data_IF_756765988490
#
_entry.id   IF_756765988490
#
_cell.length_a   1.000
_cell.length_b   1.000
_cell.length_c   1.000
_cell.angle_alpha   90.00
_cell.angle_beta   90.00
_cell.angle_gamma   90.00
#
_symmetry.space_group_name_H-M   'P 1'
#
loop_
_entity.id
_entity.type
_entity.pdbx_description
1 polymer ?
#
# COMPACT_ATOMS: atom_id res chain seq x y z
N UNK A 1 22.65 17.58 -4.23
CA UNK A 1 21.33 17.66 -3.37
C UNK A 1 20.39 16.67 -3.16
N UNK A 2 19.94 16.40 -4.69
CA UNK A 2 18.85 15.46 -5.23
C UNK A 2 19.10 14.26 -4.93
N UNK A 3 20.67 13.39 -4.92
CA UNK A 3 20.46 12.04 -4.37
C UNK A 3 20.96 11.69 -3.22
N UNK A 4 20.73 12.57 -1.98
CA UNK A 4 20.82 12.56 -0.88
C UNK A 4 18.80 12.23 -0.65
N UNK A 5 18.33 13.21 -1.29
CA UNK A 5 16.89 13.05 -1.13
C UNK A 5 16.29 11.55 -1.58
N UNK A 6 16.82 11.01 -2.92
CA UNK A 6 16.35 10.27 -3.14
C UNK A 6 16.68 8.87 -2.66
N UNK A 7 18.03 8.68 -2.24
CA UNK A 7 18.71 7.90 -1.22
C UNK A 7 17.97 7.58 0.02
N UNK A 8 17.66 8.26 0.64
CA UNK A 8 16.55 8.45 2.23
C UNK A 8 15.00 7.95 1.67
N UNK A 9 14.19 8.23 0.50
CA UNK A 9 13.13 7.69 -0.20
C UNK A 9 13.37 6.24 -0.62
N UNK A 10 14.18 5.67 -1.08
CA UNK A 10 14.73 4.54 -1.40
C UNK A 10 15.15 3.42 0.05
N UNK A 11 15.99 4.08 0.88
CA UNK A 11 16.16 3.88 2.41
C UNK A 11 15.08 3.23 3.14
N UNK A 12 13.77 4.24 3.26
CA UNK A 12 12.46 4.03 3.86
C UNK A 12 11.75 3.13 2.96
N UNK A 13 11.53 3.03 2.04
CA UNK A 13 11.20 2.00 1.07
C UNK A 13 11.50 0.66 1.45
N UNK A 14 12.91 0.14 1.40
CA UNK A 14 13.62 -0.78 1.84
C UNK A 14 13.68 -1.19 3.12
N UNK A 15 13.76 -0.34 4.20
CA UNK A 15 12.91 -0.46 5.80
C UNK A 15 11.71 -1.09 5.72
N UNK A 16 10.84 -0.18 5.06
CA UNK A 16 8.79 -0.55 5.25
C UNK A 16 8.49 -2.20 4.70
N UNK A 17 9.58 -2.41 3.57
CA UNK A 17 9.27 -3.69 2.66
C UNK A 17 10.10 -4.79 4.20
N UNK A 18 11.27 -4.50 4.72
CA UNK A 18 12.27 -5.47 4.92
C UNK A 18 11.15 -5.54 7.15
N UNK A 19 10.29 -4.69 7.41
CA UNK A 19 9.59 -4.75 8.21
C UNK A 19 8.20 -5.14 8.29
N UNK A 20 7.41 -5.18 6.88
CA UNK A 20 6.07 -6.11 6.95
C UNK A 20 6.80 -8.03 6.43
N UNK A 21 7.94 -7.78 6.18
CA UNK A 21 8.19 -9.72 5.88
C UNK A 21 8.69 -9.74 7.13
N UNK A 22 9.63 -8.97 7.71
CA UNK A 22 10.08 -9.45 9.29
C UNK A 22 8.63 -9.92 10.63
N UNK A 23 7.72 -9.37 9.94
CA UNK A 23 6.83 -9.42 10.70
C UNK A 23 5.75 -10.95 10.21
N UNK A 24 5.64 -10.82 9.07
CA UNK A 24 4.58 -11.57 8.32
C UNK A 24 5.32 -12.76 8.00
N UNK A 25 6.74 -12.94 8.14
CA UNK A 25 7.55 -13.79 6.97
C UNK A 25 7.23 -14.50 5.62
N UNK A 26 6.45 -13.43 5.02
CA UNK A 26 5.91 -13.56 3.53
C UNK A 26 5.74 -12.41 2.81
N UNK A 27 6.09 -12.19 1.38
CA UNK A 27 6.31 -11.13 0.63
C UNK A 27 5.60 -10.51 0.53
N UNK A 28 5.28 -9.20 0.75
CA UNK A 28 3.88 -8.41 -0.28
C UNK A 28 4.42 -7.73 -0.96
N UNK A 29 4.40 -8.42 -2.61
CA UNK A 29 4.55 -7.73 -3.83
C UNK A 29 3.44 -6.43 -4.12
N UNK A 30 2.35 -6.27 -3.37
CA UNK A 30 1.45 -4.86 -3.56
C UNK A 30 1.68 -3.68 -2.64
N UNK A 31 3.44 -3.95 -2.11
CA UNK A 31 3.78 -3.00 -1.55
C UNK A 31 4.06 -1.48 -2.65
N UNK A 32 4.09 -1.71 -3.66
CA UNK A 32 4.79 -0.20 -4.38
C UNK A 32 2.82 0.60 -5.01
N UNK A 33 1.93 -0.62 -4.50
CA UNK A 33 0.65 0.10 -5.23
C UNK A 33 -0.30 0.37 -3.49
N UNK A 34 0.08 0.27 -2.89
CA UNK A 34 -0.47 1.11 -1.58
C UNK A 34 0.02 2.55 -1.51
N UNK A 35 1.98 2.65 -2.00
CA UNK A 35 2.19 4.32 -2.32
C UNK A 35 1.43 4.84 -3.47
N UNK A 36 1.49 4.18 -4.34
CA UNK A 36 0.69 4.89 -5.70
C UNK A 36 -0.86 5.14 -5.38
N UNK A 37 -1.65 4.14 -4.57
CA UNK A 37 -3.18 4.57 -4.21
C UNK A 37 -3.18 5.77 -3.30
N UNK A 38 -1.84 5.78 -2.49
CA UNK A 38 -2.19 6.81 -1.12
C UNK A 38 -1.88 7.91 -2.29
N UNK A 39 -0.92 8.40 -3.46
CA UNK A 39 -0.63 9.48 -4.19
C UNK A 39 -1.76 9.67 -5.01
N UNK A 40 -2.69 8.83 -5.10
CA UNK A 40 -3.32 8.84 -6.36
C UNK A 40 -4.74 9.37 -5.80
N UNK A 41 -4.97 9.10 -4.15
CA UNK A 41 -6.04 9.72 -3.11
C UNK A 41 -5.75 11.03 -3.06
N UNK A 42 -4.36 11.42 -2.56
CA UNK A 42 -4.12 12.38 -2.40
C UNK A 42 -4.44 13.62 -3.65
N UNK A 43 -4.16 13.16 -4.70
CA UNK A 43 -4.69 13.77 -6.18
C UNK A 43 -5.85 13.91 -6.35
N UNK A 44 -6.88 12.60 -6.35
CA UNK A 44 -7.85 13.10 -6.40
C UNK A 44 -8.85 14.36 -5.23
N UNK A 45 -8.08 13.77 -3.97
CA UNK A 45 -8.97 14.09 -2.79
C UNK A 45 -8.42 16.59 -3.06
N UNK A 46 -7.48 16.78 -3.74
CA UNK A 46 -7.15 17.93 -3.97
C UNK A 46 -7.77 18.40 -5.70
N UNK A 47 -8.47 17.65 -6.37
CA UNK A 47 -8.88 18.06 -7.48
C UNK A 47 -10.18 18.48 -7.47
N UNK A 48 -10.72 17.17 -6.45
CA UNK A 48 -12.22 16.90 -6.76
C UNK A 48 -13.14 17.20 -5.20
N UNK A 49 -12.30 17.62 -4.81
CA UNK A 49 -12.57 18.13 -3.10
C UNK A 49 -12.47 19.44 -2.16
N UNK A 50 -10.51 19.54 -2.08
CA UNK A 50 -10.32 19.98 -1.02
C UNK A 50 -9.98 21.34 -1.86
N UNK A 51 -9.41 21.01 -3.17
CA UNK A 51 -8.96 22.18 -3.81
C UNK A 51 -7.37 22.94 -3.75
N UNK A 52 -6.52 23.29 -4.80
CA UNK A 52 -4.92 23.21 -4.31
C UNK A 52 -4.60 24.21 -3.37
N UNK A 53 -5.33 24.66 -2.63
CA UNK A 53 -4.88 25.58 -1.53
C UNK A 53 -4.80 25.25 0.31
N UNK A 54 -5.64 24.02 -0.32
CA UNK A 54 -5.41 23.52 1.22
C UNK A 54 -5.14 21.89 0.99
N UNK A 55 -4.28 21.77 0.10
CA UNK A 55 -3.35 20.17 -0.15
C UNK A 55 -2.90 19.48 1.08
N UNK A 56 -2.66 20.71 2.15
CA UNK A 56 -1.66 20.09 3.19
C UNK A 56 -2.67 18.96 4.41
N UNK A 57 -4.12 19.73 3.97
CA UNK A 57 -5.14 18.67 4.55
C UNK A 57 -5.92 17.51 3.55
N UNK A 58 -5.13 17.60 3.01
CA UNK A 58 -5.17 15.76 1.60
C UNK A 58 -4.19 15.12 2.64
N UNK A 59 -2.78 15.24 3.05
CA UNK A 59 -2.14 14.23 3.41
C UNK A 59 -2.70 13.47 4.39
N UNK A 60 -3.26 13.89 5.80
CA UNK A 60 -3.42 13.39 6.39
C UNK A 60 -5.14 12.29 6.35
N UNK A 61 -5.55 12.96 5.31
CA UNK A 61 -6.64 11.99 4.74
C UNK A 61 -6.33 11.08 4.28
N UNK A 62 -5.77 11.17 2.79
CA UNK A 62 -5.43 10.18 2.12
C UNK A 62 -4.55 9.06 2.89
N UNK A 63 -3.69 9.31 4.02
CA UNK A 63 -3.07 8.56 4.67
C UNK A 63 -4.16 7.42 5.63
N UNK A 64 -5.18 8.40 6.26
CA UNK A 64 -6.11 7.83 6.98
C UNK A 64 -7.15 6.90 5.77
N UNK A 65 -7.43 6.82 4.60
CA UNK A 65 -7.95 6.06 4.46
C UNK A 65 -7.02 4.76 3.43
N UNK A 66 -6.39 5.16 2.99
CA UNK A 66 -5.04 3.97 3.00
C UNK A 66 -4.29 3.23 4.45
N UNK A 67 -5.23 3.89 5.11
CA UNK A 67 -4.87 2.95 6.55
C UNK A 67 -5.85 1.99 6.81
N UNK A 68 -6.87 3.04 6.63
CA UNK A 68 -7.90 2.02 6.52
C UNK A 68 -8.29 0.81 5.99
N UNK A 69 -8.18 0.93 4.51
CA UNK A 69 -7.82 0.00 3.53
C UNK A 69 -7.05 -0.90 3.79
N UNK A 70 -5.83 -0.72 3.88
CA UNK A 70 -4.41 -1.51 4.24
C UNK A 70 -5.11 -2.18 5.84
N UNK A 71 -5.75 -2.05 6.99
CA UNK A 71 -6.39 -2.75 7.88
C UNK A 71 -7.52 -3.72 7.35
N UNK A 72 -8.54 -3.35 6.78
CA UNK A 72 -9.22 -4.22 5.95
C UNK A 72 -8.57 -5.69 4.93
N UNK A 73 -7.32 -5.05 4.33
CA UNK A 73 -7.06 -6.30 4.11
C UNK A 73 -6.42 -6.93 4.32
N UNK A 74 -5.50 -6.82 5.57
CA UNK A 74 -4.98 -7.26 6.59
C UNK A 74 -5.90 -7.99 7.42
N UNK A 75 -7.08 -7.70 7.35
CA UNK A 75 -8.25 -8.67 8.28
C UNK A 75 -8.84 -10.01 7.57
N UNK A 76 -9.15 -9.13 6.39
CA UNK A 76 -9.69 -10.52 5.61
C UNK A 76 -8.80 -10.92 4.34
N UNK A 77 -8.13 -10.45 3.76
CA UNK A 77 -7.03 -11.30 2.47
C UNK A 77 -6.12 -11.93 3.64
N UNK A 78 -5.34 -11.37 4.51
CA UNK A 78 -3.81 -12.03 5.20
C UNK A 78 -4.12 -12.62 6.60
N UNK A 79 -4.96 -11.93 7.47
CA UNK A 79 -5.32 -12.84 8.56
C UNK A 79 -5.81 -14.04 8.66
N UNK A 80 -6.83 -14.39 7.43
CA UNK A 80 -6.98 -16.09 7.34
C UNK A 80 -6.16 -16.87 6.93
N UNK A 81 -5.03 -16.54 6.37
CA UNK A 81 -3.93 -17.64 6.40
C UNK A 81 -3.42 -18.24 7.29
N UNK A 82 -3.24 -17.15 8.12
CA UNK A 82 -2.67 -17.43 9.10
C UNK A 82 -3.30 -18.18 10.59
N UNK A 83 -4.78 -18.46 10.22
CA UNK A 83 -5.25 -19.45 11.18
C UNK A 83 -6.08 -20.80 10.51
N UNK A 84 -5.39 -21.32 9.49
CA UNK A 84 -5.92 -22.29 8.27
C UNK A 84 -4.14 -23.15 8.48
N UNK A 85 -4.09 -24.30 9.27
CA UNK A 85 -3.29 -25.36 9.13
C UNK A 85 -3.23 -25.20 7.18
N UNK A 86 -1.96 -24.70 6.84
CA UNK A 86 -2.11 -25.09 5.20
C UNK A 86 -0.15 -24.93 5.31
N UNK A 87 0.46 -26.05 4.74
CA UNK A 87 1.66 -26.32 4.23
C UNK A 87 2.75 -25.41 3.59
N UNK A 88 1.58 -24.24 2.69
CA UNK A 88 2.17 -23.41 1.90
C UNK A 88 2.04 -22.06 2.01
N UNK A 89 1.83 -21.91 3.53
CA UNK A 89 1.60 -19.99 3.92
C UNK A 89 2.22 -19.27 2.83
N UNK A 90 3.32 -19.31 2.59
CA UNK A 90 4.15 -18.69 1.61
C UNK A 90 3.71 -18.78 0.25
N UNK A 91 3.39 -19.18 -0.54
CA UNK A 91 2.86 -19.35 -1.68
C UNK A 91 1.37 -18.59 -1.73
N UNK A 92 0.50 -19.03 -0.72
CA UNK A 92 -0.64 -18.28 -0.91
C UNK A 92 -0.77 -16.39 -0.45
N UNK A 93 0.26 -16.59 0.19
CA UNK A 93 0.51 -15.00 0.38
C UNK A 93 1.03 -14.05 -0.32
N UNK A 94 1.92 -14.95 -1.62
CA UNK A 94 2.63 -14.34 -2.99
C UNK A 94 1.35 -14.49 -3.49
N UNK A 95 0.39 -15.41 -3.96
CA UNK A 95 -0.78 -15.29 -4.79
C UNK A 95 -1.57 -13.99 -4.62
N UNK A 96 -2.07 -14.19 -3.12
CA UNK A 96 -3.08 -12.99 -3.09
C UNK A 96 -2.62 -11.16 -2.92
N UNK A 97 -1.00 -11.06 -2.87
CA UNK A 97 -0.69 -10.20 -2.61
C UNK A 97 -0.43 -9.74 -4.28
N UNK A 98 -0.31 -10.54 -5.15
CA UNK A 98 0.19 -10.64 -6.14
C UNK A 98 -1.33 -10.00 -7.31
N UNK A 99 -2.18 -10.96 -6.48
CA UNK A 99 -4.11 -10.51 -7.10
C UNK A 99 -3.97 -9.09 -6.54
N UNK A 100 -4.13 -8.72 -5.07
CA UNK A 100 -4.15 -7.55 -5.15
C UNK A 100 -3.28 -6.28 -5.20
N UNK A 101 -1.88 -6.61 -5.98
CA UNK A 101 -1.16 -5.72 -6.91
C UNK A 101 -1.76 -5.47 -8.37
N UNK A 102 -2.39 -6.26 -9.00
CA UNK A 102 -3.28 -6.01 -10.02
C UNK A 102 -4.71 -5.42 -9.90
N UNK A 103 -5.25 -5.94 -8.87
CA UNK A 103 -6.52 -5.38 -8.25
C UNK A 103 -6.15 -3.61 -8.77
N UNK A 104 -5.59 -2.71 -7.58
CA UNK A 104 -4.83 -1.29 -7.65
C UNK A 104 -4.18 -0.73 -8.41
N UNK A 105 -3.52 -1.53 -9.37
CA UNK A 105 -3.16 -0.96 -10.77
C UNK A 105 -3.99 -0.87 -11.47
N UNK A 106 -5.51 -2.11 -11.81
CA UNK A 106 -6.48 -1.87 -12.58
C UNK A 106 -7.47 -0.60 -11.93
N UNK A 107 -7.38 -0.56 -10.79
CA UNK A 107 -8.52 0.94 -10.13
C UNK A 107 -7.92 1.90 -10.00
N UNK A 108 -6.42 2.23 -10.27
CA UNK A 108 -5.86 2.98 -10.54
C UNK A 108 -6.10 3.85 -11.97
N UNK A 109 -5.77 3.06 -13.24
CA UNK A 109 -6.09 3.00 -14.36
C UNK A 109 -7.63 3.47 -14.61
N UNK A 110 -8.82 2.83 -13.84
CA UNK A 110 -10.00 3.21 -13.92
C UNK A 110 -10.57 4.47 -13.75
N UNK A 111 -9.06 5.00 -12.53
CA UNK A 111 -9.63 6.46 -11.48
C UNK A 111 -8.79 7.88 -12.43
N UNK A 112 -8.34 7.09 -13.58
CA UNK A 112 -7.33 8.38 -14.34
C UNK A 112 -7.81 8.24 -15.81
#
# INVERSE_FOLDING_TARGET
MSGLVIGVIYALMAVSITFVHGMMKVVNWSMGEYYMMGGYIQYLLITMLIGPSLWFLGIPIAFAIIFVLGVVIQRYMLHPMFVGESERMDEYATIVTITLMILFRNLAIILG
#
